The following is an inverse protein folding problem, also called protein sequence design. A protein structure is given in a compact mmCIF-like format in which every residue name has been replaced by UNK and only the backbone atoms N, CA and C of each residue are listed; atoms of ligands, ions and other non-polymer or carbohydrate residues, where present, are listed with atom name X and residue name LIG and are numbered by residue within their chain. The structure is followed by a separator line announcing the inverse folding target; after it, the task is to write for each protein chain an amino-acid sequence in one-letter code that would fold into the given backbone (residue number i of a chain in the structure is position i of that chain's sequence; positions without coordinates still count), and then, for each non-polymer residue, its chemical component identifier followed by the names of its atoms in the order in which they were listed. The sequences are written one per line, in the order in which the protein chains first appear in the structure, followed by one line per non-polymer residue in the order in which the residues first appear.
data_IF_095060983153
#
_entry.id   IF_095060983153
#
_cell.length_a   1.000
_cell.length_b   1.000
_cell.length_c   1.000
_cell.angle_alpha   90.00
_cell.angle_beta   90.00
_cell.angle_gamma   90.00
#
_symmetry.space_group_name_H-M   'P 1'
#
loop_
_entity.id
_entity.type
_entity.pdbx_description
1 polymer ?
#
# COMPACT_ATOMS: atom_id res chain seq x y z
N UNK A 1 -7.76 -15.61 1.70
CA UNK A 1 -8.56 -14.49 0.78
C UNK A 1 -7.15 -13.36 0.78
N UNK A 2 -6.25 -13.37 -0.08
CA UNK A 2 -5.26 -11.78 -0.78
C UNK A 2 -5.94 -10.85 -0.39
N UNK A 3 -4.89 -10.01 0.24
CA UNK A 3 -6.11 -8.77 0.51
C UNK A 3 -5.55 -8.42 -0.66
N UNK A 4 -6.51 -7.46 -1.63
CA UNK A 4 -5.89 -6.32 -2.65
C UNK A 4 -5.64 -5.38 -2.15
N UNK A 5 -4.19 -5.14 -3.11
CA UNK A 5 -3.20 -4.38 -2.79
C UNK A 5 -3.51 -3.03 -3.29
N UNK A 6 -4.70 -2.52 -3.93
CA UNK A 6 -5.67 -1.59 -4.25
C UNK A 6 -6.24 -1.07 -3.43
N UNK A 7 -6.52 -1.56 -3.04
CA UNK A 7 -7.59 -1.48 -1.40
C UNK A 7 -6.78 -1.11 -0.15
N UNK A 8 -5.93 -2.46 -0.22
CA UNK A 8 -4.94 -1.73 1.05
C UNK A 8 -4.30 -0.11 1.28
N UNK A 9 -3.86 0.70 -0.48
CA UNK A 9 -3.98 1.73 -0.36
C UNK A 9 -4.54 2.55 -0.48
N UNK A 10 -5.98 2.04 -0.53
CA UNK A 10 -7.43 2.97 -0.77
C UNK A 10 -7.41 3.66 -2.22
N UNK A 11 -7.12 2.53 -3.04
CA UNK A 11 -7.06 2.90 -4.83
C UNK A 11 -8.42 2.04 -5.12
N UNK A 12 -8.13 2.51 -6.57
CA UNK A 12 -8.79 1.57 -7.36
C UNK A 12 -7.90 0.90 -8.21
N UNK A 13 -8.43 -0.32 -9.24
CA UNK A 13 -7.34 -1.02 -9.55
C UNK A 13 -7.10 -0.21 -11.05
N UNK A 14 -7.94 0.58 -11.49
CA UNK A 14 -6.91 1.87 -12.61
C UNK A 14 -6.24 2.94 -12.45
N UNK A 15 -6.03 2.51 -10.75
CA UNK A 15 -4.81 3.57 -10.53
C UNK A 15 -3.03 3.36 -11.20
N UNK A 16 -2.76 5.19 -11.64
CA UNK A 16 -1.98 5.07 -12.08
C UNK A 16 -0.46 5.12 -11.15
N UNK A 17 0.31 4.57 -11.40
CA UNK A 17 2.00 4.72 -10.59
C UNK A 17 2.18 5.84 -9.68
N UNK A 18 2.03 6.83 -9.94
CA UNK A 18 1.86 8.18 -9.94
C UNK A 18 0.90 8.05 -8.42
N UNK A 19 -0.14 7.48 -8.68
CA UNK A 19 -1.16 7.46 -7.13
C UNK A 19 -0.74 6.46 -6.70
N UNK A 20 -0.25 5.54 -7.15
CA UNK A 20 -0.12 4.44 -5.94
C UNK A 20 1.79 4.66 -5.36
N UNK A 21 2.30 5.49 -5.91
CA UNK A 21 3.27 6.52 -5.21
C UNK A 21 2.87 7.09 -4.04
N UNK A 22 2.02 8.43 -4.29
CA UNK A 22 1.12 8.78 -3.70
C UNK A 22 0.68 8.21 -2.72
N UNK A 23 -0.15 7.49 -2.53
CA UNK A 23 -0.55 6.31 -1.56
C UNK A 23 0.09 6.26 -0.43
N UNK A 24 0.94 5.55 -0.89
CA UNK A 24 1.96 5.02 -0.15
C UNK A 24 2.46 5.77 0.79
N UNK A 25 3.13 6.38 0.25
CA UNK A 25 3.78 8.17 0.82
C UNK A 25 2.89 8.53 1.62
N UNK A 26 1.61 8.62 1.87
CA UNK A 26 0.45 9.53 2.52
C UNK A 26 0.40 8.32 3.91
N UNK A 27 0.04 7.09 3.05
CA UNK A 27 0.10 6.20 4.12
C UNK A 27 1.51 5.82 5.26
N UNK A 28 2.18 5.72 4.53
CA UNK A 28 3.37 5.48 5.26
C UNK A 28 3.54 6.40 6.12
N UNK A 29 3.25 7.59 5.96
CA UNK A 29 3.59 8.70 6.90
C UNK A 29 2.93 8.86 8.06
N UNK A 30 1.38 7.96 7.90
CA UNK A 30 0.60 8.26 8.77
C UNK A 30 0.25 7.11 9.66
N UNK A 31 0.99 5.60 9.05
CA UNK A 31 1.45 4.77 9.75
C UNK A 31 2.88 4.33 10.56
N UNK A 32 3.75 5.52 10.42
CA UNK A 32 5.21 5.32 10.61
C UNK A 32 5.52 4.72 12.07
N UNK A 33 6.10 3.73 12.09
CA UNK A 33 5.91 3.16 13.79
C UNK A 33 7.14 4.47 14.82
N UNK A 34 7.71 5.09 13.98
CA UNK A 34 7.86 6.53 14.81
C UNK A 34 7.08 7.57 15.23
N UNK A 35 6.11 7.49 14.74
CA UNK A 35 4.80 8.75 14.61
C UNK A 35 4.03 8.03 15.25
N UNK A 36 3.22 7.05 14.99
CA UNK A 36 2.34 6.00 15.19
C UNK A 36 2.44 5.01 16.26
N UNK A 37 1.74 5.30 17.57
CA UNK A 37 2.47 4.22 18.33
C UNK A 37 1.23 3.18 18.11
N UNK A 38 0.00 3.59 17.88
CA UNK A 38 -1.54 3.01 18.08
C UNK A 38 -1.07 1.53 17.64
N UNK A 39 -2.03 0.37 18.20
CA UNK A 39 -2.12 -0.42 18.16
C UNK A 39 -2.88 -1.15 16.84
N UNK A 40 -1.75 -1.37 16.48
CA UNK A 40 -2.16 -2.21 14.77
C UNK A 40 -1.75 -1.09 13.85
N UNK A 41 -0.58 0.10 14.01
CA UNK A 41 -0.07 1.06 13.07
C UNK A 41 1.00 0.30 12.25
N UNK A 42 1.84 -0.34 13.44
CA UNK A 42 2.94 -1.20 12.48
C UNK A 42 1.97 -2.40 11.64
N UNK A 43 1.12 -3.29 11.87
CA UNK A 43 0.60 -4.39 11.13
C UNK A 43 -0.01 -3.54 10.00
N UNK A 44 -0.73 -2.49 9.84
CA UNK A 44 -1.06 -1.37 8.95
C UNK A 44 -0.02 -1.19 7.99
N UNK A 45 1.44 -0.64 8.68
CA UNK A 45 2.46 -0.37 7.76
C UNK A 45 2.82 -1.59 7.19
N UNK A 46 2.91 -2.42 7.66
CA UNK A 46 3.96 -3.81 6.61
C UNK A 46 2.46 -4.06 5.44
N UNK A 47 1.18 -4.68 6.00
CA UNK A 47 0.54 -4.56 4.65
C UNK A 47 0.69 -3.44 3.43
N UNK A 48 0.76 -2.27 4.07
CA UNK A 48 1.03 -0.57 3.05
C UNK A 48 2.25 -1.13 2.34
N UNK A 49 3.52 -1.53 2.78
CA UNK A 49 4.54 -1.84 1.99
C UNK A 49 4.42 -3.32 1.38
N UNK A 50 3.78 -4.60 1.87
CA UNK A 50 3.66 -5.20 1.04
C UNK A 50 2.69 -4.76 -0.64
N UNK A 51 1.91 -4.01 -0.24
CA UNK A 51 0.79 -3.64 -1.10
C UNK A 51 1.81 -2.89 -2.45
N UNK A 52 2.32 -1.78 -1.64
CA UNK A 52 3.46 -0.93 -2.73
C UNK A 52 4.15 -1.90 -3.21
N UNK A 53 4.96 -3.12 -2.70
CA UNK A 53 6.08 -3.93 -3.34
C UNK A 53 5.36 -4.56 -4.61
N UNK A 54 3.80 -4.80 -4.55
CA UNK A 54 3.19 -5.50 -5.83
C UNK A 54 2.98 -4.65 -6.60
N UNK A 55 2.31 -3.60 -6.42
CA UNK A 55 2.13 -2.21 -7.24
C UNK A 55 2.97 -1.11 -8.01
N UNK A 56 4.28 -1.43 -7.91
CA UNK A 56 5.56 -0.59 -8.49
C UNK A 56 5.77 -1.58 -9.28
N UNK A 57 5.88 -2.76 -8.78
CA UNK A 57 6.84 -4.20 -9.86
C UNK A 57 5.56 -4.30 -11.39
N UNK A 58 5.65 -3.72 -12.51
CA UNK A 58 4.95 -3.91 -13.82
C UNK A 58 4.23 -5.15 -13.74
N UNK A 59 5.08 -6.41 -13.53
CA UNK A 59 5.07 -7.99 -13.99
C UNK A 59 3.94 -8.42 -12.37
N UNK A 60 4.21 -8.02 -11.17
CA UNK A 60 3.02 -8.22 -10.36
C UNK A 60 2.32 -7.40 -10.07
N UNK A 61 2.28 -6.24 -10.30
CA UNK A 61 1.01 -5.73 -10.58
C UNK A 61 -0.11 -6.60 -11.78
N UNK A 62 0.46 -6.46 -12.57
CA UNK A 62 -0.47 -7.35 -14.03
C UNK A 62 -0.87 -8.94 -13.47
N UNK A 63 -0.12 -9.19 -12.39
CA UNK A 63 -0.69 -10.74 -11.81
C UNK A 63 -1.58 -10.61 -10.72
N UNK A 64 -2.04 -9.24 -10.90
CA UNK A 64 -2.99 -9.13 -9.43
C UNK A 64 -4.30 -8.30 -10.15
N UNK A 65 -3.60 -7.60 -11.60
CA UNK A 65 -4.85 -6.84 -12.20
C UNK A 65 -5.59 -7.90 -13.05
#
# INVERSE_FOLDING_TARGET
TGLDPYVVLGLGSKATEDQIKKAYRDMAKKYHPDKNKSKGAEEKFKEIGAAYDILKDPIKKKAHD
#
